data_IF_191165059536
#
_entry.id   IF_191165059536
#
_cell.length_a   1.000
_cell.length_b   1.000
_cell.length_c   1.000
_cell.angle_alpha   90.00
_cell.angle_beta   90.00
_cell.angle_gamma   90.00
#
_symmetry.space_group_name_H-M   'P 1'
#
loop_
_entity.id
_entity.type
_entity.pdbx_description
1 polymer ?
#
# COMPACT_ATOMS: atom_id res chain seq x y z
N UNK A 1 -17.17 4.88 -0.41
CA UNK A 1 -17.93 3.15 -0.34
C UNK A 1 -17.32 2.55 1.11
N UNK A 2 -17.91 1.66 1.74
CA UNK A 2 -17.30 0.57 2.42
C UNK A 2 -16.96 -0.61 1.91
N UNK A 3 -15.83 -0.86 2.36
CA UNK A 3 -14.87 -2.21 1.85
C UNK A 3 -15.65 -3.15 2.19
N UNK A 4 -15.88 -4.12 1.63
CA UNK A 4 -16.59 -5.39 1.68
C UNK A 4 -15.67 -6.06 2.60
N UNK A 5 -16.43 -6.81 3.39
CA UNK A 5 -15.38 -8.05 4.73
C UNK A 5 -14.33 -8.97 3.64
N UNK A 6 -14.92 -9.33 2.38
CA UNK A 6 -13.47 -9.91 1.58
C UNK A 6 -12.65 -9.07 1.50
N UNK A 7 -12.59 -8.01 0.81
CA UNK A 7 -11.92 -6.99 0.69
C UNK A 7 -10.67 -6.39 2.62
N UNK A 8 -11.67 -6.30 2.89
CA UNK A 8 -10.97 -6.19 4.40
C UNK A 8 -10.16 -7.27 4.85
N UNK A 9 -10.24 -8.60 4.73
CA UNK A 9 -9.81 -9.57 4.98
C UNK A 9 -8.58 -9.95 4.17
N UNK A 10 -8.54 -9.44 2.85
CA UNK A 10 -7.52 -9.68 1.69
C UNK A 10 -6.54 -8.60 2.40
N UNK A 11 -7.12 -7.25 2.47
CA UNK A 11 -6.11 -6.20 2.80
C UNK A 11 -5.15 -6.19 4.12
N UNK A 12 -6.06 -7.05 5.50
CA UNK A 12 -5.38 -7.08 6.98
C UNK A 12 -4.39 -8.50 6.76
N UNK A 13 -4.79 -9.53 5.27
CA UNK A 13 -3.34 -10.04 5.39
C UNK A 13 -2.51 -10.08 4.54
N UNK A 14 -2.35 -9.11 3.39
CA UNK A 14 -1.70 -8.08 2.86
C UNK A 14 -0.83 -6.90 3.83
N UNK A 15 -1.73 -7.21 4.51
CA UNK A 15 -0.77 -5.98 5.53
C UNK A 15 0.07 -6.91 7.03
N UNK A 16 -0.29 -8.22 7.14
CA UNK A 16 0.10 -8.36 7.69
C UNK A 16 1.31 -9.24 7.09
N UNK A 17 1.54 -9.00 5.90
CA UNK A 17 2.71 -9.50 5.26
C UNK A 17 3.67 -8.33 5.22
N UNK A 18 3.34 -7.03 5.45
CA UNK A 18 4.42 -6.46 5.40
C UNK A 18 5.05 -5.53 6.90
N UNK A 19 4.20 -6.23 7.59
CA UNK A 19 4.30 -6.34 9.33
C UNK A 19 4.99 -7.11 9.45
N UNK A 20 6.21 -6.68 9.54
CA UNK A 20 7.39 -7.64 9.65
C UNK A 20 7.65 -7.95 11.74
N UNK A 21 7.47 -6.89 11.70
CA UNK A 21 7.85 -7.04 13.40
C UNK A 21 5.95 -7.97 14.36
N UNK A 22 5.14 -7.43 13.53
CA UNK A 22 3.89 -8.34 13.84
C UNK A 22 3.05 -7.00 15.37
N UNK A 23 3.75 -5.84 15.19
CA UNK A 23 3.22 -4.76 15.72
C UNK A 23 1.71 -4.48 15.44
N UNK A 24 1.47 -4.36 14.68
CA UNK A 24 0.06 -4.31 13.75
C UNK A 24 -0.18 -2.88 13.12
N UNK A 25 1.09 -2.16 13.03
CA UNK A 25 1.60 -1.19 11.95
C UNK A 25 2.55 -0.86 11.32
N UNK A 26 2.91 -0.34 10.28
CA UNK A 26 4.39 -0.56 9.38
C UNK A 26 4.75 0.59 9.56
N UNK A 27 5.67 0.45 10.01
CA UNK A 27 7.01 1.72 10.22
C UNK A 27 7.95 1.88 9.53
N UNK A 28 9.02 2.98 9.70
CA UNK A 28 10.05 2.91 9.12
C UNK A 28 10.99 2.10 9.48
N UNK A 29 11.21 1.01 10.93
CA UNK A 29 11.65 0.13 11.70
C UNK A 29 11.46 -1.17 10.98
N UNK A 30 10.46 -1.19 10.88
CA UNK A 30 9.83 -2.59 9.26
C UNK A 30 11.37 -2.96 8.48
N UNK A 31 10.83 -1.59 7.31
CA UNK A 31 11.86 -1.52 6.54
C UNK A 31 13.21 -1.54 6.25
N UNK A 32 13.98 -0.70 7.78
CA UNK A 32 15.40 -1.12 8.17
C UNK A 32 15.82 -2.66 8.29
N UNK A 33 14.61 -3.05 8.73
CA UNK A 33 14.74 -4.41 9.46
C UNK A 33 14.93 -5.50 7.99
N UNK A 34 13.94 -5.00 7.33
CA UNK A 34 13.89 -5.86 5.68
C UNK A 34 15.16 -5.30 5.06
N UNK A 35 15.75 -4.27 4.70
CA UNK A 35 16.65 -3.63 4.09
C UNK A 35 18.16 -4.61 4.85
N UNK A 36 17.85 -4.56 6.03
CA UNK A 36 19.36 -5.40 6.80
C UNK A 36 19.24 -6.85 6.16
N UNK A 37 17.99 -7.24 6.09
CA UNK A 37 18.10 -8.76 6.02
C UNK A 37 18.56 -9.10 4.72
N UNK A 38 17.59 -8.18 3.55
CA UNK A 38 18.11 -8.58 2.48
C UNK A 38 19.83 -8.20 1.89
N UNK A 39 20.31 -6.85 2.86
CA UNK A 39 21.63 -6.92 2.50
C UNK A 39 22.32 -8.20 3.58
N UNK A 40 21.61 -9.02 4.46
CA UNK A 40 22.44 -10.07 4.76
C UNK A 40 22.14 -11.36 3.90
N UNK A 41 21.52 -11.33 3.07
CA UNK A 41 21.02 -12.25 2.45
C UNK A 41 22.12 -11.85 0.63
N UNK A 42 22.12 -10.80 0.26
CA UNK A 42 23.01 -10.56 -0.56
C UNK A 42 24.77 -10.60 -0.36
N UNK A 43 24.34 -10.82 1.04
CA UNK A 43 26.23 -11.01 1.70
C UNK A 43 27.14 -9.38 1.65
N UNK A 44 26.74 -8.19 1.50
CA UNK A 44 26.40 -6.88 1.84
C UNK A 44 26.74 -7.00 3.63
N UNK A 45 28.14 -6.64 3.84
CA UNK A 45 28.30 -6.15 5.00
C UNK A 45 27.99 -5.09 5.76
N UNK A 46 27.27 -4.84 6.93
CA UNK A 46 26.77 -3.68 7.93
C UNK A 46 28.40 -2.53 7.37
N UNK A 47 27.70 -1.41 7.11
CA UNK A 47 29.37 -0.42 6.68
C UNK A 47 29.49 -0.50 5.27
N UNK A 48 29.23 -1.30 4.51
CA UNK A 48 29.71 -0.96 3.14
C UNK A 48 29.01 -0.10 2.24
N UNK A 49 29.54 0.22 1.27
CA UNK A 49 28.83 1.16 0.38
C UNK A 49 26.88 0.62 -0.19
N UNK A 50 27.09 -0.63 -0.75
CA UNK A 50 25.85 -1.25 -0.75
C UNK A 50 25.17 -1.40 -0.08
N UNK A 51 25.31 -1.35 1.43
CA UNK A 51 24.56 -1.68 2.41
C UNK A 51 23.81 -0.49 2.77
N UNK A 52 24.52 1.12 2.52
CA UNK A 52 24.40 1.97 3.10
C UNK A 52 23.11 2.18 2.24
N UNK A 53 23.36 2.13 0.55
CA UNK A 53 22.88 2.05 -0.83
C UNK A 53 21.18 1.30 -0.83
N UNK A 54 21.00 0.38 -0.02
CA UNK A 54 19.89 -0.59 0.55
C UNK A 54 19.13 -0.10 1.35
N UNK A 55 19.89 0.49 2.67
CA UNK A 55 19.72 1.05 3.68
C UNK A 55 18.46 2.55 3.13
N UNK A 56 19.63 3.16 2.13
CA UNK A 56 18.89 4.32 1.84
C UNK A 56 17.67 4.63 0.52
N UNK A 57 17.97 3.25 -0.33
CA UNK A 57 16.55 3.05 -0.79
C UNK A 57 15.40 2.51 -0.12
N UNK A 58 15.31 1.47 0.62
CA UNK A 58 14.44 1.42 1.59
C UNK A 58 13.62 2.59 1.97
N UNK A 59 14.29 3.38 3.02
CA UNK A 59 13.99 4.65 3.58
C UNK A 59 13.13 5.62 2.29
N UNK A 60 13.85 6.10 1.16
CA UNK A 60 12.86 6.64 0.53
C UNK A 60 11.89 5.98 0.07
N UNK A 61 11.57 4.60 -0.54
CA UNK A 61 10.68 4.00 -0.49
C UNK A 61 9.85 3.58 0.55
N UNK A 62 10.25 3.63 1.77
CA UNK A 62 9.06 3.97 2.69
C UNK A 62 8.56 5.58 3.17
N UNK A 63 9.39 6.57 2.64
CA UNK A 63 8.60 8.00 2.90
C UNK A 63 8.10 8.30 1.55
N UNK A 64 8.31 7.49 -0.04
CA UNK A 64 7.25 7.92 -0.40
C UNK A 64 5.71 7.09 -0.38
N UNK A 65 5.90 6.12 -0.03
CA UNK A 65 4.71 5.36 0.92
C UNK A 65 3.96 5.36 1.81
N UNK A 66 4.71 6.57 2.61
CA UNK A 66 4.18 7.27 3.96
C UNK A 66 3.75 8.20 3.37
N UNK A 67 3.90 9.39 2.67
CA UNK A 67 3.53 10.03 2.17
C UNK A 67 2.09 10.25 1.52
N UNK A 68 1.90 8.78 0.64
CA UNK A 68 0.99 8.66 -0.05
C UNK A 68 -0.15 7.90 0.90
N UNK A 69 -0.19 7.17 1.78
CA UNK A 69 -0.76 6.27 2.72
C UNK A 69 -0.91 6.95 4.48
N UNK A 70 0.37 7.51 4.14
CA UNK A 70 -0.18 7.86 6.12
C UNK A 70 -0.86 9.62 6.36
N UNK A 71 -2.24 9.04 6.66
CA UNK A 71 -3.13 10.02 6.05
C UNK A 71 -2.77 11.60 7.20
N UNK A 72 -2.43 10.68 8.62
CA UNK A 72 -2.52 11.06 9.44
C UNK A 72 -0.92 11.97 10.33
N UNK A 73 0.09 12.11 9.33
CA UNK A 73 1.43 12.02 9.48
C UNK A 73 2.33 11.69 10.67
N UNK A 74 1.73 10.69 11.33
CA UNK A 74 2.05 10.09 12.74
C UNK A 74 3.51 9.68 12.32
N UNK A 75 4.03 9.02 10.96
CA UNK A 75 4.98 8.04 10.48
C UNK A 75 4.67 7.22 10.89
N UNK A 76 3.42 6.43 10.90
CA UNK A 76 3.61 4.91 11.36
C UNK A 76 2.05 4.65 10.23
N UNK A 77 1.98 3.49 9.49
CA UNK A 77 1.00 3.41 8.88
C UNK A 77 0.05 2.28 9.60
N UNK A 78 -0.83 2.62 10.27
CA UNK A 78 -2.02 1.67 10.62
C UNK A 78 -3.04 0.75 9.51
N UNK A 79 -3.91 -0.10 10.00
CA UNK A 79 -4.43 -1.05 9.45
C UNK A 79 -5.40 -0.06 8.67
N UNK A 80 -6.11 0.69 9.89
CA UNK A 80 -7.28 1.21 9.36
C UNK A 80 -6.86 2.70 8.14
N UNK A 81 -6.03 3.44 8.20
CA UNK A 81 -4.94 4.09 7.18
C UNK A 81 -5.03 3.71 5.63
N UNK A 82 -4.60 2.48 5.80
CA UNK A 82 -3.73 1.56 4.83
C UNK A 82 -5.09 1.31 4.24
N UNK A 83 -6.85 0.53 5.15
CA UNK A 83 -7.89 0.57 4.44
C UNK A 83 -8.73 1.63 4.11
N UNK A 84 -8.55 3.11 4.58
CA UNK A 84 -8.90 3.80 3.87
C UNK A 84 -8.21 4.53 2.42
N UNK A 85 -6.84 4.41 2.50
CA UNK A 85 -6.15 4.82 1.50
C UNK A 85 -6.83 4.12 0.22
N UNK A 86 -6.51 2.54 0.60
CA UNK A 86 -7.32 1.77 -0.28
C UNK A 86 -8.69 1.64 -0.83
N UNK A 87 -9.64 2.23 0.13
CA UNK A 87 -10.89 2.35 -0.31
C UNK A 87 -10.97 3.60 -1.23
N UNK A 88 -10.21 4.78 -0.99
CA UNK A 88 -10.28 5.94 -1.56
C UNK A 88 -9.25 5.18 -3.19
N UNK A 89 -8.93 4.90 -3.23
CA UNK A 89 -8.03 4.53 -4.78
C UNK A 89 -8.94 3.02 -5.46
N UNK A 90 -9.93 2.60 -4.55
CA UNK A 90 -10.81 1.34 -4.80
C UNK A 90 -12.19 2.77 -5.83
N UNK A 91 -12.17 3.71 -5.15
CA UNK A 91 -13.21 4.38 -6.00
C UNK A 91 -12.79 5.23 -6.62
N UNK A 92 -11.23 5.63 -6.77
CA UNK A 92 -10.79 6.44 -8.00
C UNK A 92 -10.54 5.44 -9.18
N UNK A 93 -10.58 3.79 -8.82
CA UNK A 93 -10.68 3.06 -9.98
C UNK A 93 -11.62 2.92 -10.80
N UNK A 94 -12.51 2.66 -10.23
CA UNK A 94 -14.14 2.44 -10.05
C UNK A 94 -14.96 3.83 -10.99
N UNK A 95 -14.75 5.32 -10.73
CA UNK A 95 -14.73 6.11 -11.10
C UNK A 95 -13.77 6.19 -12.91
N UNK A 96 -13.14 5.44 -12.97
CA UNK A 96 -12.43 5.07 -14.61
C UNK A 96 -12.66 3.70 -14.80
N UNK A 97 -14.60 3.03 -14.48
CA UNK A 97 -15.05 2.41 -14.94
C UNK A 97 -15.43 2.35 -16.62
N UNK A 98 -14.41 2.15 -17.81
CA UNK A 98 -15.04 2.47 -19.10
C UNK A 98 -15.98 2.10 -19.42
N UNK A 99 -16.99 2.68 -20.26
CA UNK A 99 -18.14 3.16 -20.79
C UNK A 99 -18.36 1.87 -21.36
N UNK A 100 -17.35 1.06 -21.83
CA UNK A 100 -17.55 -0.17 -22.83
C UNK A 100 -18.15 -1.49 -22.15
N UNK A 101 -18.18 -1.30 -20.81
CA UNK A 101 -18.64 -2.82 -20.15
C UNK A 101 -19.68 -2.14 -19.74
N UNK A 102 -20.55 -1.34 -19.65
CA UNK A 102 -22.18 -0.96 -19.94
C UNK A 102 -22.57 -1.56 -20.88
N UNK A 103 -22.06 -1.34 -21.91
CA UNK A 103 -22.56 -2.37 -23.61
C UNK A 103 -22.98 -3.62 -23.67
N UNK A 104 -22.45 -4.37 -22.11
CA UNK A 104 -22.18 -5.91 -22.29
C UNK A 104 -22.79 -5.90 -21.35
N UNK A 105 -23.63 -5.62 -20.06
CA UNK A 105 -24.15 -5.72 -19.58
C UNK A 105 -25.83 -4.77 -19.90
N UNK A 106 -26.79 -5.43 -20.40
CA UNK A 106 -27.94 -5.05 -21.23
C UNK A 106 -28.88 -4.14 -19.92
N UNK A 107 -28.57 -3.06 -19.20
CA UNK A 107 -29.22 -2.50 -18.43
C UNK A 107 -29.32 -1.22 -18.97
N UNK A 108 -30.31 -0.72 -20.04
CA UNK A 108 -29.99 0.74 -20.68
C UNK A 108 -30.41 1.94 -19.57
N UNK A 109 -29.26 2.22 -19.04
CA UNK A 109 -29.07 3.80 -18.43
C UNK A 109 -29.44 5.20 -19.48
N UNK A 110 -30.33 4.95 -19.74
CA UNK A 110 -30.70 6.26 -20.60
C UNK A 110 -30.25 7.46 -19.72
N UNK A 111 -29.31 8.14 -20.08
CA UNK A 111 -28.99 9.41 -19.22
C UNK A 111 -28.11 10.46 -20.90
N UNK A 112 -29.42 10.69 -21.28
CA UNK A 112 -28.97 11.98 -22.31
C UNK A 112 -28.05 12.59 -21.39
N UNK A 113 -27.08 13.47 -22.20
CA UNK A 113 -26.60 14.73 -21.89
C UNK A 113 -26.90 15.51 -22.58
N UNK A 114 -27.78 16.70 -22.11
CA UNK A 114 -28.13 18.22 -22.97
C UNK A 114 -27.10 18.66 -22.39
#
# INVERSE_FOLDING_TARGET
>A
MVLTELQKRKLKKLFDLYDVDGSGVITEADYEKMAQSQAKVQGYQPGSLEYNIICSQFKTLWKNLQKEVDINYDGEVTLEEFLEHKAKQLSFKEQYRPLWLERQSGIKTSQSYE
#
